data_IF_358836039936
#
_entry.id   IF_358836039936
#
_cell.length_a   1.000
_cell.length_b   1.000
_cell.length_c   1.000
_cell.angle_alpha   90.00
_cell.angle_beta   90.00
_cell.angle_gamma   90.00
#
_symmetry.space_group_name_H-M   'P 1'
#
loop_
_entity.id
_entity.type
_entity.pdbx_description
1 polymer ?
#
# COMPACT_ATOMS: atom_id res chain seq x y z
N UNK A 1 2.65 31.16 2.92
CA UNK A 1 2.21 31.03 1.55
C UNK A 1 2.88 29.50 1.07
N UNK A 2 1.60 29.08 0.13
CA UNK A 2 1.31 27.80 -0.24
C UNK A 2 2.79 27.92 -1.07
N UNK A 3 3.41 26.41 -1.08
CA UNK A 3 4.91 26.40 -2.02
C UNK A 3 4.45 25.81 -2.79
N UNK A 4 5.08 26.32 -4.14
CA UNK A 4 4.88 25.41 -5.58
C UNK A 4 5.53 23.86 -5.98
N UNK A 5 4.53 23.02 -6.28
CA UNK A 5 4.79 21.83 -5.97
C UNK A 5 5.68 21.29 -7.58
N UNK A 6 6.92 20.75 -6.83
CA UNK A 6 7.69 20.40 -8.14
C UNK A 6 7.39 19.21 -9.07
N UNK A 7 6.66 18.24 -8.34
CA UNK A 7 6.74 16.62 -8.49
C UNK A 7 5.96 16.03 -7.46
N UNK A 8 5.34 15.34 -7.63
CA UNK A 8 4.61 13.92 -6.51
C UNK A 8 5.57 12.70 -7.13
N UNK A 9 5.52 12.25 -6.14
CA UNK A 9 6.72 10.53 -6.29
C UNK A 9 5.65 9.85 -5.31
N UNK A 10 5.38 8.70 -5.88
CA UNK A 10 4.47 7.29 -5.72
C UNK A 10 5.62 6.24 -5.59
N UNK A 11 5.48 5.82 -4.29
CA UNK A 11 6.08 4.38 -3.93
C UNK A 11 5.81 3.41 -2.84
N UNK A 12 6.18 2.54 -2.66
CA UNK A 12 5.60 1.61 -1.77
C UNK A 12 7.13 0.88 -0.91
N UNK A 13 6.78 1.18 0.50
CA UNK A 13 8.03 0.99 1.33
C UNK A 13 7.67 0.03 2.33
N UNK A 14 8.33 -0.55 3.55
CA UNK A 14 8.01 -1.76 4.13
C UNK A 14 7.86 -0.97 5.59
N UNK A 15 6.67 -1.29 6.34
CA UNK A 15 6.21 -0.24 7.26
C UNK A 15 6.94 -0.60 8.45
N UNK A 16 7.59 0.66 9.12
CA UNK A 16 8.82 0.77 10.44
C UNK A 16 9.97 0.12 9.85
N UNK A 17 10.06 -0.25 8.69
CA UNK A 17 11.51 -0.49 8.69
C UNK A 17 11.87 0.08 6.53
N UNK A 18 11.60 1.30 6.42
CA UNK A 18 11.89 1.81 5.09
C UNK A 18 13.35 2.47 5.35
N UNK A 19 13.95 1.61 4.13
CA UNK A 19 15.31 2.49 4.49
C UNK A 19 15.96 2.93 3.31
N UNK A 20 17.27 3.61 3.05
CA UNK A 20 17.53 4.39 1.99
C UNK A 20 18.11 3.61 0.37
N UNK A 21 17.99 1.99 0.55
CA UNK A 21 18.23 1.34 -0.19
C UNK A 21 17.17 1.28 -1.07
N UNK A 22 17.05 0.82 -2.29
CA UNK A 22 16.03 1.05 -3.66
C UNK A 22 14.71 0.38 -2.49
N UNK A 23 13.76 0.68 -3.60
CA UNK A 23 13.15 1.79 -4.14
C UNK A 23 12.98 3.65 -3.75
N UNK A 24 13.38 3.72 -2.93
CA UNK A 24 13.24 4.35 -1.56
C UNK A 24 14.14 5.63 -2.40
N UNK A 25 15.56 4.97 -2.07
CA UNK A 25 16.49 6.17 -2.28
C UNK A 25 16.84 6.80 -3.28
N UNK A 26 17.03 5.81 -4.75
CA UNK A 26 17.05 6.44 -6.29
C UNK A 26 15.85 7.07 -6.32
N UNK A 27 14.15 6.94 -5.86
CA UNK A 27 13.34 7.93 -5.82
C UNK A 27 13.61 9.21 -5.71
N UNK A 28 13.87 9.32 -4.29
CA UNK A 28 14.08 10.52 -2.99
C UNK A 28 15.33 11.26 -3.95
N UNK A 29 16.54 10.77 -4.26
CA UNK A 29 17.52 11.16 -4.68
C UNK A 29 17.75 11.95 -5.80
N UNK A 30 16.53 11.23 -6.53
CA UNK A 30 16.52 11.96 -8.07
C UNK A 30 16.08 13.90 -7.84
N UNK A 31 15.43 13.78 -6.52
CA UNK A 31 14.70 14.97 -6.82
C UNK A 31 15.56 16.02 -5.43
N UNK A 32 16.44 15.56 -4.79
CA UNK A 32 17.12 16.50 -4.13
C UNK A 32 16.93 16.46 -2.85
N UNK A 33 15.63 15.24 -2.41
CA UNK A 33 14.86 15.35 -1.02
C UNK A 33 16.13 14.92 -0.09
N UNK A 34 16.40 15.03 1.01
CA UNK A 34 16.79 14.08 2.31
C UNK A 34 16.35 13.05 2.65
N UNK A 35 17.21 11.38 2.64
CA UNK A 35 16.28 10.50 2.23
C UNK A 35 16.31 10.06 3.98
N UNK A 36 16.98 10.45 4.57
CA UNK A 36 17.33 9.62 5.23
C UNK A 36 15.88 10.88 6.83
N UNK A 37 15.75 11.90 6.71
CA UNK A 37 14.73 12.66 7.13
C UNK A 37 13.05 11.53 6.84
N UNK A 38 12.68 11.41 5.44
CA UNK A 38 12.10 10.72 5.20
C UNK A 38 11.97 9.52 5.73
N UNK A 39 13.12 8.63 5.84
CA UNK A 39 13.10 7.28 6.46
C UNK A 39 12.44 7.58 7.87
N UNK A 40 12.94 8.36 8.52
CA UNK A 40 12.80 8.58 9.83
C UNK A 40 11.26 8.92 10.55
N UNK A 41 11.06 9.66 9.77
CA UNK A 41 9.65 10.45 9.50
C UNK A 41 8.57 8.80 8.85
N UNK A 42 8.67 8.17 8.31
CA UNK A 42 7.93 7.96 7.61
C UNK A 42 7.96 6.02 8.52
N UNK A 43 8.76 5.63 9.10
CA UNK A 43 9.36 4.60 9.94
C UNK A 43 8.51 4.98 11.49
N UNK A 44 8.65 6.20 11.67
CA UNK A 44 7.85 6.71 13.03
C UNK A 44 6.31 6.83 13.00
N UNK A 45 5.93 6.83 12.02
CA UNK A 45 4.19 6.45 11.20
C UNK A 45 3.68 5.64 11.21
N UNK A 46 4.35 4.81 10.72
CA UNK A 46 4.24 3.25 10.36
C UNK A 46 4.80 1.85 11.24
N UNK A 47 4.85 2.46 12.40
CA UNK A 47 5.08 1.64 13.35
C UNK A 47 4.17 0.76 13.85
N UNK A 48 3.20 1.25 14.20
CA UNK A 48 1.95 -0.13 13.87
C UNK A 48 2.06 -1.19 12.60
N UNK A 49 2.35 -0.59 11.47
CA UNK A 49 2.04 -1.80 10.66
C UNK A 49 3.38 -2.29 9.73
N UNK A 50 4.63 -2.66 10.93
CA UNK A 50 5.70 -3.23 10.24
C UNK A 50 5.59 -4.52 9.74
N UNK A 51 6.64 -4.54 9.29
CA UNK A 51 6.28 -5.88 8.17
C UNK A 51 5.60 -5.80 6.84
N UNK A 52 5.04 -4.75 6.54
CA UNK A 52 3.29 -4.58 5.82
C UNK A 52 3.90 -3.24 5.05
N UNK A 53 3.67 -3.78 3.57
CA UNK A 53 4.05 -2.95 2.55
C UNK A 53 2.92 -1.52 2.64
N UNK A 54 3.74 -0.71 2.56
CA UNK A 54 2.59 1.29 3.01
C UNK A 54 3.00 1.54 1.51
N UNK A 55 1.77 1.94 1.29
CA UNK A 55 2.09 2.54 -0.43
C UNK A 55 1.89 4.51 0.03
N UNK A 56 3.38 4.92 -0.37
CA UNK A 56 3.22 6.56 0.44
C UNK A 56 3.52 7.37 -1.00
N UNK A 57 2.56 8.45 -1.05
CA UNK A 57 2.90 9.70 -2.28
C UNK A 57 3.32 10.69 -1.19
N UNK A 58 4.08 10.76 -1.76
CA UNK A 58 4.99 12.61 -1.30
C UNK A 58 5.50 13.40 -2.29
N UNK A 59 5.23 14.54 -1.72
CA UNK A 59 4.78 15.60 -2.64
C UNK A 59 6.24 16.39 -2.18
N UNK A 60 6.79 16.86 -3.45
CA UNK A 60 8.26 17.64 -3.23
C UNK A 60 7.99 19.03 -3.90
N UNK A 61 8.30 19.71 -3.80
CA UNK A 61 8.02 21.37 -3.25
C UNK A 61 9.74 21.70 -4.14
N UNK A 62 9.54 23.02 -4.56
CA UNK A 62 10.83 24.19 -5.55
C UNK A 62 11.54 24.04 -4.62
N UNK A 63 11.58 24.48 -2.95
CA UNK A 63 12.75 24.18 -1.86
C UNK A 63 13.29 23.20 -1.50
N UNK A 64 13.10 21.78 -2.30
CA UNK A 64 13.52 20.72 -1.58
C UNK A 64 12.75 20.14 -0.55
N UNK A 65 11.77 20.73 0.26
CA UNK A 65 11.23 20.55 0.87
C UNK A 65 10.06 19.37 0.72
N UNK A 66 9.65 18.39 1.58
CA UNK A 66 8.72 17.58 1.07
C UNK A 66 7.44 17.23 2.16
N UNK A 67 6.36 16.70 1.71
CA UNK A 67 5.29 15.95 2.66
C UNK A 67 5.14 14.75 2.03
N UNK A 68 4.28 13.96 3.45
CA UNK A 68 4.06 12.65 2.48
C UNK A 68 2.74 12.22 3.41
N UNK A 69 1.80 11.75 2.95
CA UNK A 69 0.82 10.97 3.08
C UNK A 69 0.91 9.30 2.97
N UNK A 70 0.74 8.26 3.77
CA UNK A 70 0.87 7.04 3.92
C UNK A 70 -0.71 6.64 3.12
N UNK A 71 -0.70 5.49 2.89
CA UNK A 71 -1.86 4.58 2.36
C UNK A 71 -2.41 3.73 3.25
N UNK A 72 -3.82 2.90 3.07
CA UNK A 72 -3.59 1.69 4.19
C UNK A 72 -2.51 0.68 3.02
N UNK A 73 -2.56 -0.25 3.55
CA UNK A 73 -1.73 -1.80 2.48
C UNK A 73 -2.22 -1.92 1.36
N UNK A 74 -1.68 -2.35 0.45
CA UNK A 74 -2.61 -2.41 -1.02
C UNK A 74 -3.40 -3.66 -0.24
N UNK A 75 -4.36 -3.98 -1.64
CA UNK A 75 -5.22 -4.80 -0.98
C UNK A 75 -4.92 -6.65 -1.30
N UNK A 76 -3.88 -6.88 -2.48
CA UNK A 76 -3.31 -7.79 -2.64
C UNK A 76 -2.74 -7.98 -1.31
N UNK A 77 -1.29 -7.36 -0.72
CA UNK A 77 -0.96 -7.37 0.49
C UNK A 77 -1.86 -7.94 1.45
N UNK A 78 -3.22 -7.01 1.55
CA UNK A 78 -3.93 -7.69 3.01
C UNK A 78 -4.54 -9.13 2.37
N UNK A 79 -5.07 -9.56 1.83
CA UNK A 79 -5.72 -10.57 0.69
C UNK A 79 -4.38 -11.68 1.34
N UNK A 80 -3.35 -11.52 1.22
CA UNK A 80 -2.36 -12.59 1.17
C UNK A 80 -1.78 -13.13 2.57
N UNK A 81 -1.80 -11.60 3.19
CA UNK A 81 -1.75 -12.29 4.99
C UNK A 81 -2.83 -12.62 5.76
N UNK A 82 -4.40 -12.59 5.01
CA UNK A 82 -5.34 -12.91 5.49
C UNK A 82 -5.65 -14.73 5.71
N UNK A 83 -5.01 -15.13 4.21
CA UNK A 83 -4.85 -16.30 4.35
C UNK A 83 -3.85 -16.95 4.15
N UNK A 84 -2.88 -16.47 4.52
CA UNK A 84 -1.22 -16.73 4.89
C UNK A 84 -0.29 -17.20 3.69
N UNK A 85 -0.68 -16.60 2.87
CA UNK A 85 0.52 -16.65 1.49
C UNK A 85 0.97 -15.79 0.89
N UNK A 86 2.57 -16.61 0.68
CA UNK A 86 3.55 -15.18 0.10
C UNK A 86 3.29 -14.71 -1.31
N UNK A 87 2.52 -15.49 -2.49
CA UNK A 87 2.53 -14.75 -3.08
C UNK A 87 1.07 -15.11 -4.35
N UNK A 88 0.55 -14.61 -4.64
CA UNK A 88 -0.55 -15.17 -5.90
C UNK A 88 -0.54 -15.78 -6.90
N UNK A 89 -0.97 -16.07 -8.04
CA UNK A 89 -1.07 -16.91 -8.79
C UNK A 89 -0.55 -16.37 -10.00
N UNK A 90 0.57 -17.15 -10.61
CA UNK A 90 0.42 -16.40 -12.05
C UNK A 90 -0.13 -16.94 -13.31
N UNK A 91 -1.67 -18.16 -12.79
CA UNK A 91 -2.29 -18.12 -13.99
C UNK A 91 -3.63 -18.32 -12.81
N UNK A 92 -3.71 -17.09 -12.83
CA UNK A 92 -5.44 -16.91 -11.76
C UNK A 92 -6.93 -17.73 -12.03
N UNK A 93 -6.79 -17.57 -13.06
CA UNK A 93 -8.01 -18.40 -13.99
C UNK A 93 -8.25 -20.03 -14.14
N UNK A 94 -6.73 -20.99 -13.76
CA UNK A 94 -6.35 -22.10 -13.61
C UNK A 94 -6.18 -22.76 -12.49
N UNK A 95 -4.88 -22.34 -11.84
CA UNK A 95 -4.11 -22.26 -10.58
C UNK A 95 -4.95 -21.76 -9.29
N UNK A 96 -5.46 -22.14 -8.49
CA UNK A 96 -5.70 -21.47 -7.10
C UNK A 96 -4.48 -21.69 -6.32
N UNK A 97 -4.64 -20.39 -5.49
CA UNK A 97 -3.70 -20.62 -4.70
C UNK A 97 -4.36 -20.44 -3.26
N UNK A 98 -5.45 -20.21 -2.96
CA UNK A 98 -6.16 -20.11 -1.74
C UNK A 98 -7.39 -19.70 -2.11
N UNK A 99 -8.37 -19.87 -0.55
CA UNK A 99 -9.53 -19.58 -0.41
C UNK A 99 -9.62 -18.22 0.82
N UNK A 100 -11.01 -17.55 0.38
CA UNK A 100 -11.10 -15.92 0.95
C UNK A 100 -12.40 -16.10 1.86
N UNK A 101 -12.84 -16.00 3.05
CA UNK A 101 -14.21 -16.04 3.36
C UNK A 101 -14.89 -14.88 3.35
N UNK A 102 -15.92 -14.23 3.15
CA UNK A 102 -16.89 -13.27 2.75
C UNK A 102 -16.22 -12.46 4.48
N UNK A 103 -16.72 -13.12 5.31
CA UNK A 103 -16.01 -12.38 6.56
C UNK A 103 -14.88 -11.23 6.90
N UNK A 104 -13.16 -12.56 5.76
CA UNK A 104 -12.03 -11.80 5.49
C UNK A 104 -12.44 -10.79 4.63
N UNK A 105 -13.48 -10.62 4.02
CA UNK A 105 -13.02 -9.75 2.69
C UNK A 105 -13.75 -8.37 3.38
N UNK A 106 -14.99 -8.60 4.37
CA UNK A 106 -15.66 -7.27 5.02
C UNK A 106 -14.33 -6.61 5.76
N UNK A 107 -13.48 -7.32 6.56
CA UNK A 107 -12.83 -6.83 7.33
C UNK A 107 -11.73 -6.01 6.83
N UNK A 108 -11.22 -6.84 5.56
CA UNK A 108 -10.12 -6.27 4.42
C UNK A 108 -10.72 -5.03 4.01
N UNK A 109 -12.24 -5.10 3.68
CA UNK A 109 -12.68 -3.60 2.53
C UNK A 109 -12.83 -2.80 3.85
N UNK A 110 -13.31 -3.04 5.13
CA UNK A 110 -13.13 -1.68 6.96
C UNK A 110 -12.01 -0.93 6.75
N UNK A 111 -10.63 -2.14 6.84
CA UNK A 111 -9.46 -1.66 6.73
C UNK A 111 -9.40 -0.53 5.59
N UNK A 112 -9.64 -0.95 4.12
CA UNK A 112 -9.34 0.27 3.11
C UNK A 112 -10.30 1.10 2.91
N UNK A 113 -11.20 1.26 3.52
CA UNK A 113 -12.66 1.60 2.99
C UNK A 113 -12.23 3.59 2.71
N UNK A 114 -11.08 3.55 3.62
CA UNK A 114 -11.14 5.56 3.30
C UNK A 114 -10.61 5.39 2.30
N UNK A 115 -9.67 4.32 1.54
CA UNK A 115 -9.03 4.72 -0.06
C UNK A 115 -10.01 3.79 -1.46
N UNK A 116 -11.17 3.54 -1.05
CA UNK A 116 -11.77 3.28 -1.82
C UNK A 116 -12.81 4.42 -2.05
N UNK A 117 -13.28 3.97 -3.52
CA UNK A 117 -14.48 4.77 -4.29
C UNK A 117 -15.84 4.09 -3.38
N UNK A 118 -15.55 3.17 -2.93
CA UNK A 118 -16.96 2.77 -2.82
C UNK A 118 -17.79 3.27 -1.68
N UNK A 119 -19.85 3.32 -2.08
CA UNK A 119 -20.29 3.85 -1.44
C UNK A 119 -21.00 3.53 -0.14
N UNK A 120 -20.70 1.46 0.33
CA UNK A 120 -20.96 1.13 1.59
C UNK A 120 -20.42 -0.08 1.57
N UNK A 121 -20.37 -0.53 2.43
CA UNK A 121 -19.20 -1.73 2.90
C UNK A 121 -18.96 -3.27 2.39
N UNK A 122 -20.40 -3.20 1.75
CA UNK A 122 -20.43 -4.55 0.75
C UNK A 122 -20.38 -4.25 -0.70
N UNK A 123 -20.23 -2.70 -1.24
CA UNK A 123 -19.30 -2.39 -2.34
C UNK A 123 -18.10 -2.40 -2.16
N UNK A 124 -17.41 -2.54 -0.86
CA UNK A 124 -16.26 -2.17 -0.88
C UNK A 124 -15.54 -3.69 -0.67
N UNK A 125 -16.00 -4.74 -0.31
CA UNK A 125 -16.38 -5.70 -0.41
C UNK A 125 -16.12 -6.91 -1.87
N UNK A 126 -16.89 -6.31 -2.26
CA UNK A 126 -16.92 -6.54 -3.89
C UNK A 126 -15.70 -6.23 -4.77
N UNK A 127 -15.36 -5.28 -4.32
CA UNK A 127 -13.65 -4.45 -5.13
C UNK A 127 -12.69 -5.51 -4.74
N UNK A 128 -12.65 -5.85 -3.15
CA UNK A 128 -11.53 -6.56 -2.99
C UNK A 128 -11.54 -8.17 -3.47
N UNK A 129 -13.26 -8.41 -3.77
CA UNK A 129 -13.04 -10.12 -3.91
C UNK A 129 -12.89 -9.78 -5.48
N UNK A 130 -12.80 -9.16 -6.60
CA UNK A 130 -12.12 -8.97 -8.01
C UNK A 130 -10.49 -8.83 -7.64
N UNK A 131 -9.95 -8.14 -6.36
CA UNK A 131 -8.90 -7.74 -6.81
C UNK A 131 -8.15 -9.72 -6.15
N UNK A 132 -9.00 -10.30 -5.11
CA UNK A 132 -8.34 -12.01 -4.53
C UNK A 132 -8.85 -12.72 -6.12
N UNK A 133 -9.76 -12.63 -7.02
CA UNK A 133 -9.61 -13.97 -7.89
C UNK A 133 -8.91 -13.23 -8.75
N UNK A 134 -8.70 -11.86 -8.64
CA UNK A 134 -7.57 -11.83 -10.28
C UNK A 134 -5.89 -12.39 -9.45
N UNK A 135 -5.99 -12.68 -8.46
CA UNK A 135 -5.08 -13.40 -7.68
C UNK A 135 -4.75 -15.06 -7.26
N UNK A 136 -6.09 -15.46 -8.13
CA UNK A 136 -5.97 -17.01 -8.28
C UNK A 136 -6.23 -17.31 -6.60
N UNK A 137 -7.36 -16.50 -5.72
CA UNK A 137 -8.22 -16.48 -4.79
C UNK A 137 -9.19 -16.98 -4.82
N UNK A 138 -10.07 -18.06 -4.30
CA UNK A 138 -11.74 -18.44 -4.68
C UNK A 138 -11.96 -17.15 -3.25
N UNK A 139 -13.41 -16.95 -3.66
CA UNK A 139 -14.35 -16.28 -2.58
C UNK A 139 -15.23 -17.03 -2.06
N UNK A 140 -15.35 -17.66 -1.13
CA UNK A 140 -16.05 -18.56 0.13
C UNK A 140 -17.29 -17.83 0.21
#
# INVERSE_FOLDING_TARGET
>A
MAKKVLTTIKLQAPGGQASPAPPVGPALGQHGINIMEFVKAFNAQTQGDMGVTIPVEITVFEDRSFTFITKTPPAAVLIRQAIGIEKGSGEPHRNKVGTISQAQLRQIAERKFEDLNANDLDQASKIIAGTARSMGVDVV
#
